data_IF_676929340942
#
_entry.id   IF_676929340942
#
_cell.length_a   1.000
_cell.length_b   1.000
_cell.length_c   1.000
_cell.angle_alpha   90.00
_cell.angle_beta   90.00
_cell.angle_gamma   90.00
#
_symmetry.space_group_name_H-M   'P 1'
#
loop_
_entity.id
_entity.type
_entity.pdbx_description
1 polymer ?
#
# COMPACT_ATOMS: atom_id res chain seq x y z
N UNK A 1 -8.72 -16.25 27.25
CA UNK A 1 -8.88 -17.24 25.78
C UNK A 1 -8.01 -18.29 25.97
N UNK A 2 -6.76 -18.19 26.02
CA UNK A 2 -5.96 -19.21 26.01
C UNK A 2 -5.76 -20.56 27.16
N UNK A 3 -5.77 -19.81 28.58
CA UNK A 3 -6.07 -20.53 29.67
C UNK A 3 -7.79 -20.98 29.74
N UNK A 4 -8.58 -20.75 28.89
CA UNK A 4 -9.77 -21.02 29.48
C UNK A 4 -10.22 -22.76 29.00
N UNK A 5 -10.65 -23.28 30.50
CA UNK A 5 -10.76 -25.14 29.98
C UNK A 5 -11.98 -25.68 29.58
N UNK A 6 -13.07 -24.08 28.72
CA UNK A 6 -13.87 -24.65 27.94
C UNK A 6 -14.06 -24.03 26.28
N UNK A 7 -14.64 -24.49 25.78
CA UNK A 7 -14.83 -24.67 24.13
C UNK A 7 -15.21 -23.19 23.93
N UNK A 8 -16.48 -23.30 25.15
CA UNK A 8 -17.34 -22.21 24.78
C UNK A 8 -17.01 -20.48 25.54
N UNK A 9 -16.23 -20.75 26.69
CA UNK A 9 -15.35 -19.92 26.86
C UNK A 9 -14.12 -19.22 26.42
N UNK A 10 -13.06 -20.05 25.47
CA UNK A 10 -12.67 -19.65 24.44
C UNK A 10 -13.18 -18.56 23.96
N UNK A 11 -14.13 -19.23 22.62
CA UNK A 11 -15.07 -18.58 21.90
C UNK A 11 -15.33 -17.17 22.10
N UNK A 12 -15.54 -17.12 23.24
CA UNK A 12 -16.43 -15.79 24.10
C UNK A 12 -15.15 -15.00 24.39
N UNK A 13 -14.00 -14.93 24.24
CA UNK A 13 -12.79 -14.49 24.71
C UNK A 13 -12.37 -13.86 23.45
N UNK A 14 -12.70 -14.62 22.41
CA UNK A 14 -11.64 -14.58 20.99
C UNK A 14 -12.85 -13.55 20.44
N UNK A 15 -14.07 -13.93 20.35
CA UNK A 15 -15.06 -12.65 19.73
C UNK A 15 -14.95 -11.61 20.62
N UNK A 16 -15.47 -11.34 21.48
CA UNK A 16 -15.30 -10.30 22.30
C UNK A 16 -13.90 -9.27 21.99
N UNK A 17 -12.50 -9.68 21.76
CA UNK A 17 -11.00 -9.53 21.50
C UNK A 17 -11.27 -8.75 19.94
N UNK A 18 -12.12 -9.79 19.42
CA UNK A 18 -12.08 -9.68 18.07
C UNK A 18 -13.03 -7.96 18.03
N UNK A 19 -14.43 -8.29 18.14
CA UNK A 19 -15.39 -6.76 19.15
C UNK A 19 -14.93 -5.78 19.23
N UNK A 20 -14.14 -6.00 20.36
CA UNK A 20 -13.47 -4.99 20.42
C UNK A 20 -12.15 -3.99 19.71
N UNK A 21 -11.16 -4.75 19.04
CA UNK A 21 -10.07 -4.19 17.94
C UNK A 21 -11.21 -3.80 16.48
N UNK A 22 -12.84 -4.14 16.65
CA UNK A 22 -13.39 -3.36 15.23
C UNK A 22 -14.03 -2.56 15.48
N UNK A 23 -14.22 -2.55 16.82
CA UNK A 23 -15.42 -1.64 17.62
C UNK A 23 -14.53 -0.44 17.97
N UNK A 24 -13.70 -0.52 18.04
CA UNK A 24 -12.46 1.09 17.80
C UNK A 24 -12.34 1.23 16.59
N UNK A 25 -12.00 0.93 15.73
CA UNK A 25 -11.50 1.03 14.56
C UNK A 25 -13.07 1.61 13.61
N UNK A 26 -14.26 1.34 14.07
CA UNK A 26 -15.00 1.31 13.70
C UNK A 26 -16.27 2.98 14.39
N UNK A 27 -15.98 3.26 15.41
CA UNK A 27 -15.81 4.33 16.35
C UNK A 27 -15.02 5.46 15.48
N UNK A 28 -13.99 5.32 15.59
CA UNK A 28 -12.77 6.61 15.51
C UNK A 28 -12.57 6.45 14.19
N UNK A 29 -12.63 5.30 13.16
CA UNK A 29 -12.77 6.13 11.29
C UNK A 29 -14.45 5.81 11.10
N UNK A 30 -15.14 5.10 11.23
CA UNK A 30 -16.19 4.64 10.23
C UNK A 30 -17.06 5.55 10.94
N UNK A 31 -17.90 5.78 12.19
CA UNK A 31 -19.35 6.33 12.61
C UNK A 31 -19.87 7.22 11.90
N UNK A 32 -18.91 8.60 11.26
CA UNK A 32 -19.62 9.45 10.73
C UNK A 32 -19.92 8.75 9.35
N UNK A 33 -19.07 8.40 8.76
CA UNK A 33 -19.60 7.53 7.02
C UNK A 33 -20.51 7.19 7.43
N UNK A 34 -21.05 6.16 8.31
CA UNK A 34 -22.41 5.31 8.41
C UNK A 34 -23.06 6.38 8.67
N UNK A 35 -23.51 7.61 9.36
CA UNK A 35 -24.14 8.04 10.11
C UNK A 35 -24.44 8.62 8.96
N UNK A 36 -23.81 9.20 8.42
CA UNK A 36 -23.82 10.19 7.10
C UNK A 36 -24.58 9.52 6.05
N UNK A 37 -24.00 8.26 5.57
CA UNK A 37 -24.93 7.42 4.62
C UNK A 37 -26.10 7.25 4.96
N UNK A 38 -26.56 6.62 6.27
CA UNK A 38 -27.48 6.35 6.82
C UNK A 38 -28.29 7.63 6.79
N UNK A 39 -28.05 9.08 6.80
CA UNK A 39 -29.24 10.15 6.53
C UNK A 39 -29.43 10.22 5.42
N UNK A 40 -28.71 10.06 4.70
CA UNK A 40 -28.50 10.09 2.79
C UNK A 40 -29.25 9.32 2.52
N UNK A 41 -29.37 7.71 2.73
CA UNK A 41 -30.38 7.01 2.56
C UNK A 41 -31.60 6.88 2.99
N UNK A 42 -32.22 7.94 3.98
CA UNK A 42 -33.08 8.09 4.55
C UNK A 42 -33.81 8.89 3.90
N UNK A 43 -33.15 10.19 3.64
CA UNK A 43 -33.32 11.30 2.53
C UNK A 43 -34.23 10.85 1.38
N UNK A 44 -33.28 9.79 0.61
CA UNK A 44 -34.36 8.97 -0.74
C UNK A 44 -35.23 8.82 -0.44
N UNK A 45 -35.93 8.03 0.73
CA UNK A 45 -37.29 7.60 1.22
C UNK A 45 -38.44 8.67 2.06
N UNK A 46 -37.96 9.89 1.62
CA UNK A 46 -38.46 10.82 2.12
C UNK A 46 -38.29 11.81 3.36
N UNK A 47 -37.46 10.86 4.36
CA UNK A 47 -37.00 11.01 5.81
C UNK A 47 -35.84 12.11 6.09
N UNK A 48 -36.17 13.46 6.16
CA UNK A 48 -35.19 14.41 6.51
C UNK A 48 -34.19 14.46 7.55
N UNK A 49 -33.21 14.05 8.39
CA UNK A 49 -32.19 13.78 9.34
C UNK A 49 -31.22 14.46 9.30
N UNK A 50 -30.58 15.38 10.56
CA UNK A 50 -29.41 15.44 10.52
C UNK A 50 -28.84 14.32 11.53
N UNK A 51 -27.40 13.45 10.67
CA UNK A 51 -26.83 12.51 11.03
C UNK A 51 -25.99 13.51 12.47
N UNK A 52 -25.78 12.50 13.54
CA UNK A 52 -25.16 13.07 14.37
C UNK A 52 -23.59 13.14 14.24
N UNK A 53 -22.90 13.77 13.77
CA UNK A 53 -21.47 14.12 13.61
C UNK A 53 -20.42 14.24 14.95
N UNK A 54 -19.80 13.18 15.12
CA UNK A 54 -18.44 13.28 16.12
C UNK A 54 -17.70 13.64 15.81
N UNK A 55 -17.07 14.77 16.77
CA UNK A 55 -15.81 15.49 16.37
C UNK A 55 -14.51 14.69 17.18
N UNK A 56 -14.28 13.56 16.66
CA UNK A 56 -13.42 12.30 17.58
C UNK A 56 -12.57 12.49 16.25
N UNK A 57 -10.74 13.15 17.31
CA UNK A 57 -9.35 12.95 16.68
C UNK A 57 -9.01 11.51 16.12
N UNK A 58 -8.93 11.20 15.11
CA UNK A 58 -8.17 9.69 14.76
C UNK A 58 -7.19 9.17 15.28
N UNK A 59 -7.03 8.62 16.05
CA UNK A 59 -5.81 8.05 16.42
C UNK A 59 -4.88 7.73 15.54
N UNK A 60 -3.10 8.20 15.53
CA UNK A 60 -2.40 7.64 14.60
C UNK A 60 -2.07 6.31 14.66
N UNK A 61 -2.20 5.50 13.57
CA UNK A 61 -1.59 4.36 12.93
C UNK A 61 -2.75 3.25 13.64
N UNK A 62 -4.22 3.83 14.17
CA UNK A 62 -4.91 2.61 14.85
C UNK A 62 -5.47 1.49 13.27
N UNK A 63 -5.18 1.70 12.06
CA UNK A 63 -5.61 0.48 11.26
C UNK A 63 -4.22 -0.18 11.16
N UNK A 64 -3.48 0.27 11.28
CA UNK A 64 -2.39 -0.82 11.62
C UNK A 64 -2.20 -1.44 12.60
N UNK A 65 -2.27 -0.93 14.14
CA UNK A 65 -2.22 -1.58 15.49
C UNK A 65 -3.68 -2.31 15.46
N UNK A 66 -4.44 -2.19 14.78
CA UNK A 66 -5.37 -3.03 14.88
C UNK A 66 -5.46 -4.25 14.11
N UNK A 67 -4.20 -4.36 13.14
CA UNK A 67 -3.96 -5.16 12.21
C UNK A 67 -3.52 -6.43 13.20
N UNK A 68 -2.31 -5.98 14.26
CA UNK A 68 -1.69 -6.41 14.69
C UNK A 68 -2.12 -7.11 15.81
N UNK A 69 -3.42 -6.18 16.58
CA UNK A 69 -4.38 -6.85 17.26
C UNK A 69 -4.93 -8.18 17.15
N UNK A 70 -5.54 -8.17 15.92
CA UNK A 70 -6.22 -8.99 15.24
C UNK A 70 -5.74 -9.86 14.74
N UNK A 71 -4.69 -10.22 14.36
CA UNK A 71 -3.83 -10.69 14.00
C UNK A 71 -3.07 -11.54 15.16
N UNK A 72 -2.71 -11.48 16.48
CA UNK A 72 -2.25 -11.49 17.29
C UNK A 72 -3.72 -12.68 18.58
N UNK A 73 -4.55 -12.15 18.26
CA UNK A 73 -5.71 -12.69 18.93
C UNK A 73 -6.18 -14.40 18.09
N UNK A 74 -5.81 -13.88 16.76
CA UNK A 74 -6.22 -15.20 15.53
C UNK A 74 -4.78 -16.36 15.60
N UNK A 75 -4.16 -15.56 15.86
CA UNK A 75 -2.91 -16.67 16.10
C UNK A 75 -2.82 -17.21 17.34
N UNK A 76 -3.16 -16.83 18.52
CA UNK A 76 -3.28 -17.24 20.01
C UNK A 76 -4.68 -18.24 19.51
N UNK A 77 -5.69 -17.73 19.16
CA UNK A 77 -6.81 -18.52 19.12
C UNK A 77 -6.39 -19.88 18.30
N UNK A 78 -5.98 -19.87 16.85
CA UNK A 78 -5.12 -21.29 16.24
C UNK A 78 -4.10 -21.67 17.03
N UNK A 79 -3.53 -21.61 18.00
CA UNK A 79 -2.39 -22.35 18.82
C UNK A 79 -0.97 -21.98 17.66
N UNK A 80 -0.94 -20.97 16.57
CA UNK A 80 0.50 -20.85 16.15
C UNK A 80 1.03 -19.99 16.82
N UNK A 81 0.68 -19.08 18.07
CA UNK A 81 1.89 -18.74 18.80
C UNK A 81 0.93 -18.88 20.50
N UNK A 82 2.37 -18.74 21.16
CA UNK A 82 1.97 -18.41 22.72
C UNK A 82 1.20 -16.93 23.36
N UNK A 83 0.75 -17.02 24.63
CA UNK A 83 0.50 -15.56 24.73
C UNK A 83 1.76 -15.14 25.30
N UNK A 84 2.03 -14.12 24.95
CA UNK A 84 2.92 -13.44 25.89
C UNK A 84 2.78 -12.81 27.08
N UNK A 85 3.07 -12.69 27.76
CA UNK A 85 2.93 -12.54 29.64
C UNK A 85 3.69 -11.37 30.22
N UNK A 86 4.89 -10.87 29.29
CA UNK A 86 5.59 -9.70 29.65
C UNK A 86 4.85 -8.06 28.44
N UNK A 87 4.07 -7.51 29.81
CA UNK A 87 3.74 -6.64 29.25
C UNK A 87 4.82 -5.54 28.64
N UNK A 88 5.99 -5.37 28.57
CA UNK A 88 7.13 -4.59 28.05
C UNK A 88 7.06 -5.24 26.31
N UNK A 89 7.59 -6.64 26.69
CA UNK A 89 7.43 -7.06 25.28
C UNK A 89 6.41 -7.19 24.58
N UNK A 90 5.25 -7.15 24.61
CA UNK A 90 3.41 -6.95 24.17
C UNK A 90 3.74 -5.53 23.63
N UNK A 91 3.95 -4.85 24.52
CA UNK A 91 3.64 -3.25 24.57
C UNK A 91 4.91 -2.23 23.31
N UNK A 92 6.27 -2.84 22.92
CA UNK A 92 7.15 -2.93 22.19
C UNK A 92 6.69 -3.48 20.70
N UNK A 93 6.01 -4.88 20.51
CA UNK A 93 5.55 -5.49 19.43
C UNK A 93 4.38 -4.79 18.90
N UNK A 94 3.60 -4.09 19.69
CA UNK A 94 2.48 -3.02 18.98
C UNK A 94 2.91 -2.00 18.70
N UNK A 95 3.84 -1.43 19.70
CA UNK A 95 4.26 0.23 19.21
C UNK A 95 5.91 0.07 18.52
N UNK A 96 6.43 -0.72 18.19
CA UNK A 96 7.04 -0.48 17.42
C UNK A 96 7.26 0.33 16.38
N UNK A 97 8.09 1.79 16.54
CA UNK A 97 8.29 2.77 15.98
C UNK A 97 8.32 2.73 14.54
N UNK A 98 8.89 2.11 13.57
CA UNK A 98 9.25 1.94 12.01
C UNK A 98 7.89 1.29 11.77
N UNK A 99 6.84 1.29 12.35
CA UNK A 99 5.85 0.75 12.07
C UNK A 99 4.43 1.10 12.16
N UNK A 100 4.94 2.25 13.31
CA UNK A 100 3.98 3.21 14.14
C UNK A 100 2.41 3.27 13.01
N UNK A 101 2.70 4.62 12.29
CA UNK A 101 2.07 5.35 11.20
C UNK A 101 2.11 4.16 9.67
N UNK A 102 2.33 3.84 9.51
CA UNK A 102 2.70 3.22 8.22
C UNK A 102 4.02 1.91 8.23
N UNK A 103 4.13 1.16 6.98
CA UNK A 103 5.18 0.43 6.96
C UNK A 103 4.64 -1.40 6.76
N UNK A 104 5.07 -2.21 6.57
CA UNK A 104 4.58 -3.37 6.49
C UNK A 104 3.91 -3.79 7.62
N UNK A 105 2.93 -4.40 7.44
CA UNK A 105 1.74 -5.21 8.80
C UNK A 105 2.45 -6.29 8.95
N UNK A 106 2.80 -6.39 10.02
CA UNK A 106 3.84 -7.06 10.98
C UNK A 106 2.72 -8.19 11.52
N UNK A 107 3.60 -9.70 12.07
CA UNK A 107 2.67 -10.51 12.63
C UNK A 107 3.37 -10.52 13.92
N UNK A 108 2.82 -10.90 14.96
CA UNK A 108 3.48 -11.51 16.37
C UNK A 108 4.28 -12.51 16.18
N UNK A 109 3.76 -13.81 14.98
CA UNK A 109 4.71 -14.62 14.77
C UNK A 109 5.49 -14.39 14.26
N UNK A 110 6.21 -13.75 13.78
CA UNK A 110 7.51 -13.08 12.80
C UNK A 110 8.76 -12.13 13.50
N UNK A 111 7.37 -11.00 14.21
CA UNK A 111 8.18 -10.06 14.59
C UNK A 111 8.21 -9.68 16.54
N UNK A 112 7.69 -10.79 17.29
CA UNK A 112 7.79 -10.85 18.81
C UNK A 112 8.95 -11.74 18.86
N UNK A 113 9.37 -13.00 18.32
CA UNK A 113 10.26 -13.53 18.57
C UNK A 113 11.51 -12.69 18.30
N UNK A 114 11.52 -12.32 17.38
CA UNK A 114 13.06 -11.17 17.56
C UNK A 114 13.15 -10.00 18.18
N UNK A 115 12.33 -9.77 18.78
CA UNK A 115 11.97 -8.56 19.73
C UNK A 115 12.49 -9.32 21.16
N UNK A 116 12.63 -10.46 21.28
CA UNK A 116 12.99 -11.02 22.47
C UNK A 116 14.41 -11.43 22.25
N UNK A 117 14.96 -11.77 21.74
CA UNK A 117 15.97 -12.62 20.92
C UNK A 117 17.32 -11.41 21.17
N UNK A 118 18.11 -12.04 21.97
CA UNK A 118 19.59 -11.38 22.15
C UNK A 118 20.16 -10.59 20.60
N UNK A 119 19.89 -9.41 20.62
CA UNK A 119 20.58 -9.15 19.53
C UNK A 119 22.30 -8.56 19.42
N UNK A 120 22.91 -9.08 18.41
CA UNK A 120 24.61 -8.78 17.82
C UNK A 120 24.56 -7.52 16.89
N UNK A 121 25.47 -6.82 16.90
CA UNK A 121 25.59 -5.69 16.06
C UNK A 121 26.43 -6.58 14.96
N UNK A 122 25.65 -6.45 13.70
CA UNK A 122 26.11 -6.67 12.17
C UNK A 122 26.59 -5.49 11.55
N UNK A 123 27.82 -5.25 11.40
CA UNK A 123 27.82 -3.74 10.45
C UNK A 123 27.24 -4.55 8.92
N UNK A 124 27.43 -5.17 8.50
CA UNK A 124 26.95 -5.43 6.82
C UNK A 124 24.93 -5.45 6.91
N UNK A 125 24.69 -5.64 8.13
CA UNK A 125 22.90 -5.31 8.02
C UNK A 125 22.89 -3.95 8.39
N UNK A 126 23.75 -3.43 9.09
CA UNK A 126 23.65 -1.81 9.16
C UNK A 126 23.89 -1.19 8.09
N UNK A 127 24.77 -1.23 7.63
CA UNK A 127 24.96 -0.55 5.86
C UNK A 127 24.15 -0.84 5.36
N UNK A 128 23.91 -2.40 4.98
CA UNK A 128 22.68 -2.27 4.08
C UNK A 128 21.05 -1.64 4.33
N UNK A 129 20.94 -1.87 5.73
CA UNK A 129 20.01 -0.77 6.50
C UNK A 129 20.29 0.51 5.63
N UNK A 130 21.21 1.60 6.17
CA UNK A 130 21.38 3.35 5.75
C UNK A 130 21.31 3.04 4.37
N UNK A 131 21.72 2.19 3.66
CA UNK A 131 21.34 2.07 1.90
C UNK A 131 19.75 2.06 1.78
N UNK A 132 18.98 1.32 2.25
CA UNK A 132 17.74 1.31 2.17
C UNK A 132 17.36 2.35 2.95
N UNK A 133 17.39 3.36 3.94
CA UNK A 133 16.96 4.51 4.19
C UNK A 133 16.96 5.34 3.28
N UNK A 134 18.49 5.29 2.46
CA UNK A 134 19.15 6.21 1.31
C UNK A 134 17.59 6.41 0.61
N UNK A 135 17.49 4.97 -0.09
CA UNK A 135 16.68 5.08 -1.22
C UNK A 135 15.35 5.41 -0.62
N UNK A 136 14.77 4.75 0.04
CA UNK A 136 13.36 5.54 0.70
C UNK A 136 13.54 6.70 0.87
N UNK A 137 14.45 7.45 1.30
CA UNK A 137 14.41 9.09 1.74
C UNK A 137 14.29 9.69 -0.04
N UNK A 138 15.46 9.16 -1.01
CA UNK A 138 15.17 9.48 -2.27
C UNK A 138 13.50 9.51 -3.10
N UNK A 139 13.19 8.13 -2.44
CA UNK A 139 11.66 7.97 -3.36
C UNK A 139 10.88 9.36 -2.52
N UNK A 140 10.76 9.23 -1.60
CA UNK A 140 9.59 9.84 -0.82
C UNK A 140 10.40 12.18 -1.00
N UNK A 141 11.57 12.05 -1.17
CA UNK A 141 11.66 13.55 -0.96
C UNK A 141 11.59 14.04 -2.85
N UNK A 142 12.42 13.21 -3.81
CA UNK A 142 12.81 13.61 -4.85
C UNK A 142 11.68 13.04 -6.14
N UNK A 143 10.51 11.86 -5.23
CA UNK A 143 10.19 11.58 -6.17
C UNK A 143 8.37 12.02 -6.13
N UNK A 144 8.18 11.33 -4.68
CA UNK A 144 6.67 11.72 -4.20
C UNK A 144 6.33 12.91 -3.98
N UNK A 145 6.90 13.64 -2.95
CA UNK A 145 6.70 15.35 -2.93
C UNK A 145 6.61 16.08 -3.95
N UNK A 146 7.52 15.80 -5.07
CA UNK A 146 7.45 16.81 -6.37
C UNK A 146 6.11 16.47 -7.29
N UNK A 147 6.01 15.00 -7.39
CA UNK A 147 4.52 14.53 -8.21
C UNK A 147 3.64 14.86 -7.53
N UNK A 148 3.42 14.75 -5.82
CA UNK A 148 2.33 15.77 -5.38
C UNK A 148 1.63 16.70 -5.36
N UNK A 149 2.56 17.81 -5.45
CA UNK A 149 2.50 19.17 -5.84
C UNK A 149 1.46 19.29 -7.25
N UNK A 150 1.87 18.50 -8.33
CA UNK A 150 1.32 18.47 -9.27
C UNK A 150 0.02 17.95 -9.50
N UNK A 151 0.15 16.53 -8.72
CA UNK A 151 -1.24 15.35 -8.71
C UNK A 151 -2.35 16.33 -7.82
N UNK A 152 -1.93 17.01 -6.85
CA UNK A 152 -2.77 18.10 -5.66
C UNK A 152 -3.62 19.03 -6.28
N UNK A 153 -2.72 19.84 -7.38
CA UNK A 153 -2.79 21.11 -8.18
C UNK A 153 -3.99 20.81 -9.31
N UNK A 154 -4.32 19.66 -9.88
CA UNK A 154 -4.73 19.09 -10.99
C UNK A 154 -6.13 18.57 -10.62
N UNK A 155 -5.81 17.29 -9.05
CA UNK A 155 -6.91 16.73 -8.87
C UNK A 155 -8.28 17.75 -7.82
N UNK A 156 -7.35 18.57 -7.52
CA UNK A 156 -7.95 19.43 -6.76
C UNK A 156 -9.27 20.69 -7.84
N UNK A 157 -8.80 20.63 -8.85
CA UNK A 157 -9.68 21.50 -9.67
C UNK A 157 -9.81 20.92 -11.34
N UNK A 158 -9.74 19.70 -11.04
CA UNK A 158 -10.26 19.03 -12.67
C UNK A 158 -11.18 19.60 -13.90
N UNK A 159 -12.36 20.86 -13.23
CA UNK A 159 -12.85 21.13 -14.05
C UNK A 159 -11.73 22.19 -15.24
N UNK A 160 -10.52 22.81 -14.22
CA UNK A 160 -10.09 23.95 -15.36
C UNK A 160 -9.01 23.20 -16.42
N UNK A 161 -8.93 22.19 -16.85
CA UNK A 161 -7.88 20.94 -17.14
C UNK A 161 -8.57 20.37 -18.58
N UNK A 162 -7.79 19.95 -19.42
CA UNK A 162 -7.90 19.01 -20.92
C UNK A 162 -7.42 17.74 -19.53
N UNK A 163 -8.65 16.53 -21.08
CA UNK A 163 -8.31 15.61 -20.64
C UNK A 163 -7.17 14.90 -20.54
N UNK A 164 -5.80 15.56 -21.30
CA UNK A 164 -4.00 15.29 -21.42
C UNK A 164 -3.80 15.42 -20.64
N UNK A 165 -3.59 16.99 -19.34
CA UNK A 165 -3.61 17.13 -18.36
C UNK A 165 -3.85 16.50 -17.17
N UNK A 166 -5.02 16.09 -17.52
CA UNK A 166 -5.76 15.21 -16.39
C UNK A 166 -4.83 13.73 -15.74
N UNK A 167 -4.86 13.46 -17.43
CA UNK A 167 -3.66 12.29 -17.66
C UNK A 167 -2.25 12.16 -16.86
N UNK A 168 -1.78 13.61 -17.16
CA UNK A 168 -0.63 13.74 -16.56
C UNK A 168 -0.68 13.55 -15.18
N UNK A 169 -1.76 14.40 -14.68
CA UNK A 169 -2.35 14.44 -13.18
C UNK A 169 -2.54 12.72 -12.38
N UNK A 170 -3.02 11.89 -13.37
CA UNK A 170 -3.08 10.68 -13.25
C UNK A 170 -2.06 10.04 -12.89
N UNK A 171 -0.59 10.25 -13.76
CA UNK A 171 0.11 9.56 -13.81
C UNK A 171 1.37 10.15 -12.59
N UNK A 172 1.20 11.45 -12.64
CA UNK A 172 1.94 11.97 -11.32
C UNK A 172 1.05 11.54 -9.63
N UNK A 173 -0.25 10.79 -10.05
CA UNK A 173 -0.59 10.45 -8.48
C UNK A 173 0.11 8.92 -8.84
N UNK A 174 0.25 8.33 -9.62
CA UNK A 174 0.58 6.99 -9.59
C UNK A 174 1.96 6.74 -9.08
N UNK A 175 3.19 7.74 -9.70
CA UNK A 175 4.00 7.53 -8.95
C UNK A 175 4.25 8.34 -7.64
N UNK A 176 3.81 9.91 -7.37
CA UNK A 176 3.45 9.90 -5.66
C UNK A 176 3.05 8.61 -4.74
N UNK A 177 1.89 8.00 -5.03
CA UNK A 177 1.21 6.69 -4.16
C UNK A 177 2.51 5.82 -4.34
N UNK A 178 2.61 5.68 -4.89
CA UNK A 178 4.31 4.22 -4.75
C UNK A 178 5.44 4.78 -4.51
N UNK A 179 6.28 6.28 -4.26
CA UNK A 179 7.06 6.69 -3.83
C UNK A 179 7.24 6.85 -2.58
N UNK A 180 5.98 7.40 -2.50
CA UNK A 180 5.74 8.42 -1.00
C UNK A 180 5.34 6.54 0.10
N UNK A 181 4.95 5.68 -0.32
CA UNK A 181 4.20 4.62 0.54
C UNK A 181 5.65 3.56 0.17
N UNK A 182 6.40 3.36 -0.69
CA UNK A 182 7.47 2.44 -0.50
C UNK A 182 8.74 2.77 -0.06
N UNK A 183 8.85 4.51 -0.28
CA UNK A 183 9.73 5.11 0.59
C UNK A 183 9.70 5.09 1.98
N UNK A 184 8.64 5.53 2.55
CA UNK A 184 8.26 4.97 3.95
C UNK A 184 8.79 3.49 4.54
N UNK A 185 8.00 2.63 3.46
CA UNK A 185 8.15 0.93 3.85
C UNK A 185 9.98 1.03 3.45
N UNK A 186 10.74 1.22 2.80
CA UNK A 186 12.29 1.33 2.66
C UNK A 186 12.76 1.74 4.32
N UNK A 187 12.24 3.15 4.17
CA UNK A 187 13.15 3.83 5.61
C UNK A 187 12.88 2.73 6.85
N UNK A 188 11.37 2.29 7.15
CA UNK A 188 11.20 1.60 8.27
C UNK A 188 12.01 0.12 8.33
N UNK A 189 12.02 -0.34 6.81
CA UNK A 189 12.92 -1.97 6.73
C UNK A 189 15.00 -1.63 7.18
N UNK A 190 15.10 -0.48 6.23
CA UNK A 190 16.41 -0.22 6.89
C UNK A 190 16.50 0.50 8.18
N UNK A 191 15.14 0.89 9.00
CA UNK A 191 15.82 1.03 10.25
C UNK A 191 15.48 0.04 11.34
N UNK A 192 14.52 -0.72 10.77
CA UNK A 192 14.52 -1.94 11.82
C UNK A 192 15.74 -2.89 11.50
N UNK A 193 16.57 -2.78 10.21
CA UNK A 193 17.60 -3.50 10.38
C UNK A 193 18.82 -2.68 11.23
N UNK A 194 18.86 -1.47 11.74
CA UNK A 194 19.79 -0.57 11.89
C UNK A 194 19.82 -1.45 13.94
N UNK A 195 18.67 -2.03 13.97
CA UNK A 195 18.24 -2.63 15.44
C UNK A 195 18.54 -4.25 15.43
N UNK A 196 19.10 -4.72 14.08
CA UNK A 196 18.85 -6.00 14.03
C UNK A 196 17.56 -6.71 14.11
N UNK A 197 16.83 -6.31 13.54
CA UNK A 197 15.57 -6.74 13.24
C UNK A 197 15.44 -6.74 11.60
N UNK A 198 14.52 -7.57 11.14
CA UNK A 198 14.30 -8.00 9.89
C UNK A 198 12.75 -7.94 9.77
N UNK A 199 12.08 -6.94 9.08
CA UNK A 199 10.27 -6.67 8.55
C UNK A 199 10.20 -7.20 7.40
N UNK A 200 8.77 -7.67 7.04
CA UNK A 200 8.55 -8.20 6.23
C UNK A 200 8.38 -6.71 5.01
N UNK A 201 8.54 -7.83 3.44
CA UNK A 201 8.75 -6.71 2.49
C UNK A 201 7.16 -6.08 2.06
N UNK A 202 6.97 -4.96 1.70
CA UNK A 202 6.11 -4.13 1.42
C UNK A 202 5.81 -4.31 0.03
N UNK A 203 6.45 -3.62 -0.99
CA UNK A 203 6.95 -3.71 -2.22
C UNK A 203 8.04 -4.63 -3.13
N UNK A 204 7.46 -4.89 -4.17
CA UNK A 204 8.73 -5.60 -5.01
C UNK A 204 8.44 -5.03 -6.51
N UNK A 205 8.92 -3.58 -7.09
CA UNK A 205 8.80 -2.96 -8.66
C UNK A 205 7.47 -3.58 -8.92
N UNK A 206 6.17 -3.19 -8.67
CA UNK A 206 4.67 -3.44 -8.84
C UNK A 206 4.83 -2.96 -10.19
N UNK A 207 5.01 -1.76 -10.49
CA UNK A 207 5.16 -1.06 -12.17
C UNK A 207 5.48 -2.32 -13.33
N UNK A 208 6.18 -3.09 -13.11
CA UNK A 208 6.50 -3.93 -13.90
C UNK A 208 5.86 -5.31 -13.85
N UNK A 209 4.64 -4.78 -13.54
CA UNK A 209 4.11 -6.12 -13.16
C UNK A 209 2.98 -6.37 -14.68
N UNK A 210 2.90 -7.74 -15.49
CA UNK A 210 2.57 -7.94 -16.38
C UNK A 210 0.68 -8.41 -16.47
N UNK A 211 0.23 -8.65 -15.50
CA UNK A 211 -1.03 -8.99 -14.70
C UNK A 211 -1.20 -8.08 -13.60
N UNK A 212 -2.31 -7.99 -13.42
CA UNK A 212 -3.06 -7.21 -12.16
C UNK A 212 -3.07 -8.06 -11.15
N UNK A 213 -2.88 -9.51 -11.07
CA UNK A 213 -2.66 -10.71 -10.42
C UNK A 213 -1.28 -10.90 -9.74
N UNK A 214 -0.50 -10.33 -10.67
CA UNK A 214 1.19 -10.33 -10.47
C UNK A 214 1.52 -8.93 -10.03
N UNK A 215 0.93 -7.64 -9.98
CA UNK A 215 0.67 -6.09 -9.17
C UNK A 215 0.42 -6.47 -8.08
N UNK A 216 -0.89 -7.28 -7.37
CA UNK A 216 -0.99 -7.15 -6.26
C UNK A 216 -0.23 -8.44 -5.16
N UNK A 217 0.60 -9.15 -6.09
CA UNK A 217 1.73 -9.79 -5.59
C UNK A 217 2.74 -9.30 -5.27
N UNK A 218 2.91 -7.83 -5.85
CA UNK A 218 4.56 -6.92 -5.81
C UNK A 218 3.59 -5.54 -4.99
N UNK A 219 2.63 -5.36 -4.98
CA UNK A 219 2.01 -3.91 -4.17
C UNK A 219 1.69 -4.23 -2.69
N UNK A 220 1.92 -3.71 -1.84
CA UNK A 220 1.63 -3.84 -0.27
C UNK A 220 1.47 -5.45 0.64
N UNK A 221 2.57 -6.13 -0.14
CA UNK A 221 2.66 -7.94 -0.08
C UNK A 221 2.14 -7.74 1.57
N UNK A 222 2.48 -7.18 2.03
CA UNK A 222 2.28 -7.89 3.98
C UNK A 222 0.74 -7.21 4.46
N UNK A 223 -0.03 -6.42 3.55
CA UNK A 223 -1.26 -6.01 3.66
C UNK A 223 -2.21 -7.46 2.60
N UNK A 224 -1.50 -7.24 1.57
CA UNK A 224 -2.46 -8.65 0.71
C UNK A 224 -2.23 -9.71 1.66
N UNK A 225 -0.78 -10.07 1.75
CA UNK A 225 -0.85 -11.91 2.73
C UNK A 225 -1.73 -11.63 3.84
N UNK A 226 -1.78 -10.74 4.67
CA UNK A 226 -2.59 -10.54 5.97
C UNK A 226 -3.65 -10.84 5.45
N UNK A 227 -4.74 -10.45 4.62
CA UNK A 227 -5.93 -10.43 4.01
C UNK A 227 -6.23 -11.93 3.75
N UNK A 228 -5.14 -12.54 2.93
CA UNK A 228 -5.22 -13.91 2.46
C UNK A 228 -5.27 -14.78 3.45
N UNK A 229 -4.16 -14.69 4.47
CA UNK A 229 -4.04 -15.71 5.44
C UNK A 229 -5.40 -15.31 7.22
N UNK A 230 -5.42 -14.37 7.29
CA UNK A 230 -6.96 -13.59 8.28
C UNK A 230 -8.30 -13.72 7.10
N UNK A 231 -8.28 -13.73 5.94
CA UNK A 231 -9.87 -13.80 5.84
C UNK A 231 -10.07 -14.22 4.53
N UNK A 232 -8.96 -14.72 3.62
CA UNK A 232 -9.32 -15.60 2.53
C UNK A 232 -9.05 -16.82 2.42
N UNK A 233 -8.05 -17.51 3.63
CA UNK A 233 -7.91 -18.92 3.45
C UNK A 233 -9.67 -19.35 4.66
N UNK A 234 -9.62 -18.31 5.92
CA UNK A 234 -10.82 -18.77 6.75
C UNK A 234 -12.60 -18.77 5.89
N UNK A 235 -12.23 -17.62 4.70
CA UNK A 235 -13.93 -17.76 3.69
C UNK A 235 -13.85 -19.10 2.81
N UNK A 236 -12.60 -20.17 2.80
CA UNK A 236 -12.70 -21.93 1.88
C UNK A 236 -11.44 -21.52 0.72
N UNK A 237 -11.09 -20.00 0.68
CA UNK A 237 -9.76 -20.01 0.01
C UNK A 237 -9.87 -20.32 -1.53
N UNK A 238 -9.29 -20.86 -2.06
CA UNK A 238 -9.41 -21.29 -3.21
C UNK A 238 -10.25 -22.62 -3.84
N UNK A 239 -10.39 -23.52 -2.41
CA UNK A 239 -10.66 -25.35 -2.38
C UNK A 239 -11.95 -25.18 -2.98
N UNK A 240 -12.88 -23.94 -2.98
CA UNK A 240 -14.59 -23.96 -3.31
C UNK A 240 -14.09 -24.09 -5.26
N UNK A 241 -15.40 -23.86 -5.88
CA UNK A 241 -15.54 -24.12 -7.12
C UNK A 241 -15.41 -22.72 -7.49
N UNK A 242 -15.48 -22.47 -8.79
CA UNK A 242 -15.67 -20.92 -9.38
C UNK A 242 -16.08 -19.61 -8.61
N UNK A 243 -17.23 -19.75 -8.47
CA UNK A 243 -18.17 -18.60 -7.56
C UNK A 243 -17.51 -18.59 -6.17
N UNK A 244 -16.94 -19.76 -5.78
CA UNK A 244 -16.50 -19.39 -4.20
C UNK A 244 -15.23 -18.55 -4.50
N UNK A 245 -14.19 -18.70 -5.39
CA UNK A 245 -13.31 -18.51 -5.55
C UNK A 245 -13.55 -16.45 -6.14
N UNK A 246 -14.44 -16.43 -6.69
CA UNK A 246 -15.05 -14.85 -7.02
C UNK A 246 -15.12 -14.09 -5.99
N UNK A 247 -16.55 -14.75 -4.93
CA UNK A 247 -16.83 -14.48 -4.37
C UNK A 247 -16.18 -13.98 -2.91
N UNK A 248 -14.78 -14.61 -2.75
CA UNK A 248 -13.63 -14.34 -1.82
C UNK A 248 -13.13 -13.45 -2.40
N UNK A 249 -12.79 -13.37 -3.21
CA UNK A 249 -11.99 -12.02 -3.87
C UNK A 249 -12.74 -11.06 -4.04
N UNK A 250 -14.03 -10.26 -4.52
CA UNK A 250 -14.76 -9.35 -4.03
C UNK A 250 -14.60 -9.09 -2.66
N UNK A 251 -15.02 -10.16 -1.79
CA UNK A 251 -15.21 -10.32 -0.25
C UNK A 251 -13.58 -9.30 -0.06
N UNK A 252 -12.47 -9.83 -0.37
CA UNK A 252 -11.23 -9.33 0.01
C UNK A 252 -11.08 -8.16 -0.48
N UNK A 253 -11.29 -7.67 -1.91
CA UNK A 253 -11.51 -6.13 -2.49
C UNK A 253 -12.19 -5.59 -1.93
N UNK A 254 -13.18 -5.22 -1.73
CA UNK A 254 -14.30 -4.82 -1.00
C UNK A 254 -13.43 -4.58 0.52
N UNK A 255 -13.23 -5.33 1.58
CA UNK A 255 -12.72 -5.34 3.04
C UNK A 255 -11.45 -4.42 2.69
N UNK A 256 -10.94 -4.38 1.39
CA UNK A 256 -9.38 -3.82 1.21
C UNK A 256 -9.95 -2.35 1.37
N UNK A 257 -11.09 -1.89 0.40
CA UNK A 257 -11.37 -0.72 -0.35
C UNK A 257 -12.08 0.02 1.41
N UNK A 258 -12.72 -0.57 1.84
CA UNK A 258 -13.43 0.02 3.01
C UNK A 258 -12.45 0.08 3.76
N UNK A 259 -11.11 -0.42 4.44
CA UNK A 259 -10.36 -0.76 5.24
C UNK A 259 -9.32 1.05 4.44
N UNK A 260 -9.01 1.41 3.43
CA UNK A 260 -8.22 2.16 3.14
C UNK A 260 -8.71 3.91 3.69
N UNK A 261 -10.52 4.01 3.68
CA UNK A 261 -11.15 5.00 3.99
C UNK A 261 -12.35 5.14 4.26
N UNK A 262 -13.00 5.73 4.80
CA UNK A 262 -14.32 5.69 4.86
C UNK A 262 -14.89 6.86 4.31
N UNK A 263 -15.13 6.55 2.46
CA UNK A 263 -15.52 6.85 1.62
C UNK A 263 -15.86 5.63 0.42
N UNK A 264 -16.74 6.16 -0.43
CA UNK A 264 -17.76 5.13 -1.26
C UNK A 264 -16.20 5.28 -2.26
N UNK A 265 -15.92 6.03 -2.70
CA UNK A 265 -14.56 6.01 -3.72
C UNK A 265 -13.59 4.61 -3.34
N UNK A 266 -13.39 4.40 -2.23
CA UNK A 266 -12.50 3.24 -1.89
C UNK A 266 -12.76 1.84 -2.00
N UNK A 267 -14.27 1.79 -1.70
CA UNK A 267 -15.42 0.50 -2.20
C UNK A 267 -14.97 0.11 -3.68
N UNK A 268 -15.45 1.20 -4.38
CA UNK A 268 -15.71 1.61 -6.30
C UNK A 268 -14.20 1.09 -6.70
N UNK A 269 -13.08 1.55 -5.32
CA UNK A 269 -11.93 1.15 -6.31
C UNK A 269 -11.14 -0.19 -5.67
N UNK A 270 -11.92 -0.84 -4.70
CA UNK A 270 -12.12 -2.46 -4.34
C UNK A 270 -12.76 -3.31 -5.16
N UNK A 271 -13.70 -2.95 -5.80
CA UNK A 271 -14.69 -3.04 -6.32
C UNK A 271 -14.52 -3.47 -8.17
N UNK A 272 -13.57 -2.32 -8.72
CA UNK A 272 -12.89 -2.29 -9.65
C UNK A 272 -11.76 -3.40 -9.79
N UNK A 273 -10.55 -3.33 -8.62
CA UNK A 273 -9.76 -4.49 -8.82
C UNK A 273 -9.91 -5.58 -8.58
N UNK A 274 -11.03 -5.53 -8.25
CA UNK A 274 -11.96 -7.17 -8.09
C UNK A 274 -12.11 -7.83 -9.92
N UNK A 275 -12.67 -6.37 -10.00
CA UNK A 275 -13.24 -6.86 -11.57
C UNK A 275 -11.92 -7.09 -12.36
N UNK A 276 -10.82 -6.03 -12.33
CA UNK A 276 -9.72 -6.17 -13.52
C UNK A 276 -9.19 -7.59 -12.86
N UNK A 277 -9.29 -8.79 -12.14
CA UNK A 277 -8.73 -9.93 -11.82
C UNK A 277 -9.35 -11.08 -11.68
N UNK A 278 -10.24 -10.69 -12.51
CA UNK A 278 -11.37 -11.60 -13.00
C UNK A 278 -11.24 -12.70 -14.03
N UNK A 279 -11.36 -11.68 -15.40
CA UNK A 279 -10.58 -12.46 -16.30
C UNK A 279 -9.51 -13.38 -16.37
N UNK A 280 -8.70 -13.50 -15.08
CA UNK A 280 -7.55 -14.28 -14.97
C UNK A 280 -7.50 -15.33 -13.80
N UNK A 281 -8.99 -15.12 -13.00
CA UNK A 281 -9.19 -16.19 -12.15
C UNK A 281 -10.08 -17.10 -13.48
N UNK A 282 -11.11 -16.15 -14.10
CA UNK A 282 -12.22 -17.24 -14.58
C UNK A 282 -11.23 -18.40 -15.65
N UNK A 283 -10.11 -17.71 -16.47
CA UNK A 283 -9.11 -18.43 -17.45
C UNK A 283 -7.91 -19.20 -16.49
N UNK A 284 -8.13 -19.41 -15.09
CA UNK A 284 -7.47 -20.18 -14.39
C UNK A 284 -5.67 -19.67 -14.39
N UNK A 285 -5.22 -18.15 -14.73
CA UNK A 285 -4.20 -17.80 -15.32
C UNK A 285 -3.58 -16.58 -14.28
N UNK A 286 -4.29 -16.58 -13.29
CA UNK A 286 -4.10 -15.72 -11.89
C UNK A 286 -2.85 -16.08 -11.46
N UNK A 287 -1.72 -17.12 -11.75
CA UNK A 287 -0.75 -17.65 -10.90
C UNK A 287 0.37 -17.99 -11.84
N UNK A 288 0.03 -17.27 -13.62
CA UNK A 288 1.44 -17.73 -14.64
C UNK A 288 2.07 -16.81 -14.62
N UNK A 289 2.41 -15.61 -13.94
CA UNK A 289 3.35 -14.77 -13.53
C UNK A 289 4.52 -15.36 -12.09
N UNK A 290 4.84 -15.79 -11.76
CA UNK A 290 5.36 -15.84 -10.49
C UNK A 290 7.30 -15.54 -10.41
N UNK A 291 7.72 -15.48 -11.76
CA UNK A 291 8.78 -14.89 -11.72
C UNK A 291 9.14 -13.39 -11.82
N UNK A 292 10.12 -12.56 -11.72
CA UNK A 292 10.77 -11.69 -11.99
C UNK A 292 10.40 -11.27 -13.87
N UNK A 293 10.09 -10.30 -13.73
CA UNK A 293 10.29 -10.26 -15.24
C UNK A 293 11.21 -9.57 -16.00
N UNK A 294 11.34 -10.47 -17.48
CA UNK A 294 12.65 -10.64 -17.54
C UNK A 294 13.97 -10.90 -17.43
N UNK A 295 13.63 -11.66 -16.38
CA UNK A 295 15.10 -12.00 -15.44
C UNK A 295 16.07 -12.85 -16.12
N UNK A 296 17.19 -12.50 -15.66
CA UNK A 296 18.41 -12.89 -16.20
C UNK A 296 18.31 -11.58 -17.45
N UNK A 297 17.68 -10.62 -17.97
CA UNK A 297 17.48 -10.21 -19.24
C UNK A 297 17.59 -8.48 -19.03
N UNK A 298 18.24 -7.95 -19.98
CA UNK A 298 18.32 -6.53 -19.65
C UNK A 298 16.63 -6.13 -20.08
N UNK A 299 16.55 -6.37 -21.04
CA UNK A 299 15.09 -5.93 -21.32
C UNK A 299 13.76 -6.80 -21.99
N UNK A 300 12.80 -6.08 -21.67
CA UNK A 300 11.57 -7.15 -21.88
C UNK A 300 11.43 -7.70 -23.28
N UNK A 301 10.82 -8.90 -23.56
CA UNK A 301 10.01 -9.13 -24.37
C UNK A 301 9.11 -7.54 -25.33
N UNK A 302 8.71 -7.44 -26.08
CA UNK A 302 7.34 -6.79 -26.69
C UNK A 302 6.16 -7.55 -25.85
N UNK A 303 6.25 -8.75 -26.01
CA UNK A 303 4.91 -8.96 -25.15
C UNK A 303 4.63 -8.84 -23.49
N UNK A 304 5.78 -9.20 -23.34
CA UNK A 304 6.24 -8.40 -21.63
C UNK A 304 5.94 -7.00 -21.61
N UNK A 305 6.45 -5.98 -22.96
CA UNK A 305 6.32 -4.09 -22.24
C UNK A 305 5.20 -3.98 -22.56
N UNK A 306 4.51 -4.36 -23.77
CA UNK A 306 2.94 -4.86 -23.56
C UNK A 306 2.01 -4.72 -22.41
N UNK A 307 2.13 -5.91 -22.01
CA UNK A 307 1.65 -6.64 -20.72
C UNK A 307 1.45 -5.39 -19.40
N UNK A 308 3.14 -5.17 -19.39
CA UNK A 308 3.33 -4.20 -18.25
C UNK A 308 2.24 -2.87 -18.48
N UNK A 309 2.78 -2.16 -19.35
CA UNK A 309 1.90 -0.84 -20.06
C UNK A 309 0.57 -1.04 -19.86
N UNK A 310 -0.19 -2.32 -20.28
CA UNK A 310 -2.14 -2.58 -20.23
C UNK A 310 -2.27 -2.54 -18.46
N UNK A 311 -0.97 -3.11 -17.68
CA UNK A 311 -1.30 -3.41 -15.76
C UNK A 311 -1.20 -2.17 -15.61
N UNK A 312 -0.19 -1.32 -15.83
CA UNK A 312 0.05 -0.06 -15.39
C UNK A 312 -0.95 0.71 -15.92
N UNK A 313 -1.69 1.25 -17.02
CA UNK A 313 -2.78 1.57 -16.74
C UNK A 313 -3.93 1.40 -16.48
N UNK A 314 -4.54 0.34 -16.37
CA UNK A 314 -5.16 0.34 -15.53
C UNK A 314 -5.14 0.38 -14.33
N UNK A 315 -3.73 0.14 -13.40
CA UNK A 315 -3.85 0.76 -12.24
C UNK A 315 -3.96 2.05 -11.90
N UNK A 316 -3.29 2.71 -12.79
CA UNK A 316 -3.72 4.41 -12.43
C UNK A 316 -4.94 4.47 -12.85
N UNK A 317 -5.59 3.62 -13.76
CA UNK A 317 -6.93 4.43 -13.93
C UNK A 317 -7.89 3.69 -12.71
N UNK A 318 -7.40 2.70 -11.91
CA UNK A 318 -7.67 2.92 -10.59
C UNK A 318 -7.33 3.68 -9.55
N UNK A 319 -6.34 4.05 -9.29
CA UNK A 319 -5.79 5.02 -8.76
C UNK A 319 -6.59 6.75 -8.98
N UNK A 320 -7.21 7.14 -9.90
CA UNK A 320 -7.73 7.95 -10.33
C UNK A 320 -8.85 7.82 -9.05
N UNK A 321 -9.98 6.87 -9.31
CA UNK A 321 -10.88 6.36 -8.33
C UNK A 321 -10.79 6.51 -6.58
N UNK A 322 -9.31 6.03 -6.50
CA UNK A 322 -8.87 5.92 -4.83
C UNK A 322 -8.43 7.67 -4.81
N UNK A 323 -8.31 8.17 -5.74
CA UNK A 323 -7.68 9.72 -5.25
C UNK A 323 -8.52 10.84 -5.29
N UNK A 324 -10.15 10.20 -6.04
CA UNK A 324 -11.14 11.31 -6.28
C UNK A 324 -12.07 11.71 -4.26
N UNK A 325 -12.48 12.84 -4.98
CA UNK A 325 -13.02 13.08 -2.86
C UNK A 325 -14.81 12.23 -3.31
N UNK A 326 -14.85 12.20 -4.21
CA UNK A 326 -16.31 11.40 -4.36
C UNK A 326 -16.06 10.78 -5.94
N UNK A 327 -17.22 9.93 -6.02
CA UNK A 327 -17.62 9.33 -7.45
C UNK A 327 -17.99 9.80 -8.24
N UNK A 328 -18.63 11.35 -8.84
CA UNK A 328 -18.88 11.57 -9.02
C UNK A 328 -17.76 12.44 -10.27
N UNK A 329 -17.11 13.32 -8.99
CA UNK A 329 -15.40 13.45 -9.53
C UNK A 329 -14.86 12.61 -10.10
N UNK A 330 -14.66 11.35 -9.52
CA UNK A 330 -14.07 10.46 -10.21
C UNK A 330 -14.20 9.86 -11.67
N UNK A 331 -15.77 9.93 -12.22
CA UNK A 331 -16.43 9.54 -13.47
C UNK A 331 -16.27 10.37 -14.49
N UNK A 332 -16.25 12.10 -13.71
CA UNK A 332 -16.09 13.36 -14.25
C UNK A 332 -14.43 13.29 -15.13
N UNK A 333 -13.65 12.90 -13.95
CA UNK A 333 -11.98 12.68 -14.16
C UNK A 333 -11.98 12.08 -15.36
N UNK A 334 -12.37 10.73 -14.99
CA UNK A 334 -11.92 9.51 -16.47
C UNK A 334 -12.66 9.93 -17.81
N UNK A 335 -13.96 10.52 -17.77
CA UNK A 335 -15.07 10.78 -18.87
C UNK A 335 -14.08 11.86 -20.10
N UNK A 336 -13.59 13.15 -19.01
CA UNK A 336 -12.45 13.84 -19.67
C UNK A 336 -11.20 13.58 -20.56
N UNK A 337 -10.73 12.13 -19.58
CA UNK A 337 -9.53 11.47 -20.22
C UNK A 337 -9.89 11.22 -21.64
N UNK A 338 -11.00 10.67 -21.63
CA UNK A 338 -11.54 9.62 -22.66
C UNK A 338 -12.30 10.87 -23.44
N UNK A 339 -11.93 11.76 -23.38
CA UNK A 339 -12.75 12.83 -24.68
C UNK A 339 -11.66 13.71 -25.49
N UNK A 340 -11.99 14.54 -26.53
CA UNK A 340 -11.11 14.34 -27.72
C UNK A 340 -10.23 15.41 -27.17
N UNK A 341 -10.39 15.89 -25.99
CA UNK A 341 -9.14 16.59 -25.33
C UNK A 341 -8.03 16.27 -24.51
N UNK A 342 -7.77 14.54 -24.89
CA UNK A 342 -6.48 13.74 -24.57
C UNK A 342 -6.00 14.34 -25.40
N UNK A 343 -6.08 14.82 -26.90
CA UNK A 343 -5.35 14.77 -27.92
C UNK A 343 -4.56 16.48 -28.07
N UNK A 344 -5.11 17.27 -26.78
CA UNK A 344 -4.65 18.34 -26.69
C UNK A 344 -3.24 18.68 -26.09
N UNK A 345 -2.29 19.32 -26.20
CA UNK A 345 -1.21 20.29 -25.46
C UNK A 345 -1.75 19.97 -24.33
N UNK A 346 -0.93 19.08 -22.86
CA UNK A 346 -1.25 18.93 -21.98
C UNK A 346 -1.18 20.53 -21.27
N UNK A 347 -1.29 21.23 -20.33
CA UNK A 347 -1.26 23.02 -19.70
C UNK A 347 -0.02 22.77 -18.85
N UNK A 348 0.25 21.74 -18.01
CA UNK A 348 1.29 21.28 -17.06
C UNK A 348 2.02 20.14 -17.37
N UNK A 349 3.48 20.58 -17.52
CA UNK A 349 3.86 19.60 -18.23
C UNK A 349 5.68 19.96 -17.52
N UNK A 350 5.41 19.69 -16.26
CA UNK A 350 6.79 20.08 -15.68
C UNK A 350 8.44 18.88 -15.87
N UNK A 351 8.99 19.14 -16.45
CA UNK A 351 9.80 18.85 -17.34
C UNK A 351 10.68 18.33 -16.60
N UNK A 352 11.07 18.98 -15.37
CA UNK A 352 12.04 18.02 -14.29
C UNK A 352 11.75 16.66 -13.45
N UNK A 353 10.05 16.92 -13.55
CA UNK A 353 9.44 15.86 -12.82
C UNK A 353 9.58 14.65 -13.82
N UNK A 354 9.23 15.22 -15.03
CA UNK A 354 9.09 14.19 -15.70
C UNK A 354 10.63 13.31 -16.09
N UNK A 355 11.46 13.67 -16.08
CA UNK A 355 13.11 13.60 -16.44
C UNK A 355 12.91 13.02 -14.82
N UNK A 356 12.69 13.09 -13.88
CA UNK A 356 13.14 12.37 -12.34
C UNK A 356 12.35 11.07 -12.67
N UNK A 357 11.16 10.88 -13.08
CA UNK A 357 10.21 9.86 -12.86
C UNK A 357 10.81 8.54 -13.57
N UNK A 358 11.60 9.29 -15.29
CA UNK A 358 11.94 8.33 -16.30
C UNK A 358 13.36 7.89 -15.52
N UNK A 359 14.11 8.32 -14.67
CA UNK A 359 15.19 8.53 -13.80
C UNK A 359 15.38 7.17 -13.06
N UNK A 360 13.95 7.41 -12.28
CA UNK A 360 13.66 6.85 -11.10
C UNK A 360 13.41 5.03 -11.55
N UNK A 361 12.17 5.05 -12.76
CA UNK A 361 12.02 3.73 -13.40
C UNK A 361 13.36 3.50 -14.06
N UNK A 362 14.22 3.78 -14.46
CA UNK A 362 15.38 3.31 -15.11
C UNK A 362 15.69 2.54 -13.74
N UNK A 363 16.02 3.13 -12.71
CA UNK A 363 16.87 2.81 -11.69
C UNK A 363 16.43 1.43 -11.04
N UNK A 364 15.07 1.46 -10.83
CA UNK A 364 14.03 0.34 -10.62
C UNK A 364 14.51 -0.66 -11.24
N UNK A 365 13.94 -0.54 -12.42
CA UNK A 365 14.41 -1.42 -13.54
C UNK A 365 15.56 -1.93 -13.58
N UNK A 366 16.33 -1.28 -13.30
CA UNK A 366 18.07 -2.49 -13.40
C UNK A 366 17.85 -3.18 -11.83
N UNK A 367 17.44 -2.43 -10.75
CA UNK A 367 17.47 -3.01 -9.46
C UNK A 367 16.22 -4.09 -9.45
N UNK A 368 15.29 -4.67 -10.56
CA UNK A 368 14.61 -5.28 -10.13
C UNK A 368 14.15 -6.63 -9.35
N UNK A 369 15.73 -6.86 -9.79
CA UNK A 369 15.73 -8.66 -9.25
C UNK A 369 16.54 -8.69 -8.01
N UNK A 370 17.01 -7.20 -7.34
CA UNK A 370 17.25 -6.99 -5.71
C UNK A 370 16.00 -6.44 -4.82
N UNK A 371 16.25 -7.04 -3.59
CA UNK A 371 15.41 -6.47 -2.20
C UNK A 371 14.97 -5.40 -2.53
N UNK A 372 15.90 -3.99 -2.92
CA UNK A 372 15.15 -2.60 -3.12
C UNK A 372 16.33 -2.14 -4.18
N UNK A 373 16.03 -1.22 -5.09
CA UNK A 373 16.57 -0.92 -6.62
C UNK A 373 18.31 -0.79 -6.42
N UNK A 374 18.93 -0.03 -4.99
CA UNK A 374 20.22 0.30 -4.84
C UNK A 374 20.62 -0.69 -4.28
N UNK A 375 20.47 -1.92 -4.05
CA UNK A 375 21.06 -2.68 -2.87
C UNK A 375 22.30 -3.32 -3.15
N UNK A 376 22.56 -3.30 -4.44
CA UNK A 376 23.66 -3.58 -5.09
C UNK A 376 24.28 -2.42 -5.60
N UNK A 377 24.30 -1.33 -5.77
CA UNK A 377 24.61 -0.24 -6.11
C UNK A 377 26.51 -0.14 -5.85
N UNK A 378 27.21 -0.12 -6.78
CA UNK A 378 28.50 0.26 -6.66
C UNK A 378 29.36 -1.26 -5.83
N UNK A 379 28.80 -2.43 -5.49
CA UNK A 379 29.28 -3.36 -5.09
C UNK A 379 30.93 -3.57 -5.59
N UNK A 380 30.65 -3.90 -6.56
CA UNK A 380 31.62 -3.86 -7.82
C UNK A 380 32.35 -2.91 -8.56
N UNK A 381 31.98 -1.89 -8.26
CA UNK A 381 32.72 -0.52 -8.35
C UNK A 381 34.04 -0.06 -7.47
N UNK A 382 35.06 0.66 -7.99
CA UNK A 382 35.60 1.26 -6.96
C UNK A 382 35.20 2.11 -5.81
N UNK A 383 35.95 2.04 -5.02
CA UNK A 383 35.31 2.81 -3.48
C UNK A 383 34.92 4.38 -3.90
N UNK A 384 35.68 5.03 -4.74
CA UNK A 384 35.50 6.69 -4.98
C UNK A 384 34.27 6.26 -6.05
N UNK A 385 34.11 5.57 -6.93
CA UNK A 385 32.81 5.49 -8.06
C UNK A 385 31.52 5.05 -6.48
N UNK A 386 31.60 4.27 -6.08
CA UNK A 386 30.59 3.86 -4.92
C UNK A 386 29.80 5.15 -4.31
N UNK A 387 31.30 5.75 -3.61
CA UNK A 387 30.64 6.89 -3.12
C UNK A 387 30.19 8.28 -3.57
N UNK A 388 30.85 8.67 -4.87
CA UNK A 388 30.25 9.51 -5.50
C UNK A 388 28.37 9.08 -5.79
N UNK A 389 28.02 8.43 -6.23
CA UNK A 389 26.54 7.58 -6.28
C UNK A 389 26.19 7.69 -5.33
N UNK A 390 26.28 7.78 -3.56
CA UNK A 390 25.97 8.40 -2.79
C UNK A 390 25.63 9.50 -2.34
N UNK A 391 26.55 9.96 -2.75
CA UNK A 391 26.94 11.72 -3.04
C UNK A 391 25.81 12.41 -3.81
N UNK A 392 25.71 11.48 -4.74
CA UNK A 392 24.62 11.77 -5.67
C UNK A 392 23.38 12.14 -5.34
N UNK A 393 22.91 10.73 -4.89
CA UNK A 393 22.05 10.45 -4.26
C UNK A 393 21.07 11.51 -3.18
N UNK A 394 22.15 11.94 -1.79
CA UNK A 394 22.04 12.86 -1.34
C UNK A 394 21.71 14.41 -1.49
N UNK A 395 22.72 14.59 -2.69
CA UNK A 395 22.77 15.79 -3.38
C UNK A 395 21.31 16.11 -4.10
N UNK A 396 20.76 14.77 -4.56
CA UNK A 396 19.56 15.26 -5.08
C UNK A 396 18.43 15.64 -4.03
N UNK A 397 18.54 14.72 -2.63
CA UNK A 397 17.19 14.78 -1.73
C UNK A 397 17.58 16.48 -1.46
N UNK A 398 18.83 16.72 -1.60
CA UNK A 398 18.34 18.60 -0.82
C UNK A 398 18.53 19.16 -2.07
N UNK A 399 18.83 19.29 -3.48
CA UNK A 399 17.84 20.05 -4.38
C UNK A 399 17.07 20.13 -4.66
N UNK A 400 16.38 19.10 -4.19
CA UNK A 400 14.92 18.37 -5.03
C UNK A 400 13.93 18.45 -3.60
N UNK A 401 14.63 18.99 -2.14
CA UNK A 401 13.54 19.05 -1.31
C UNK A 401 12.99 20.50 -1.56
N UNK A 402 12.01 20.52 -1.65
CA UNK A 402 10.31 21.39 -2.06
C UNK A 402 9.62 21.59 -0.81
N UNK A 403 8.74 21.93 -0.56
CA UNK A 403 8.06 22.22 0.46
C UNK A 403 7.36 20.38 0.64
N UNK A 404 7.32 20.42 2.14
CA UNK A 404 6.88 19.20 2.78
C UNK A 404 5.36 18.66 2.44
N UNK A 405 5.46 17.57 1.90
CA UNK A 405 3.81 16.81 1.60
C UNK A 405 3.64 16.20 2.56
N UNK A 406 2.05 16.57 2.89
CA UNK A 406 1.91 15.33 3.89
C UNK A 406 1.64 14.00 3.10
N UNK A 407 2.63 13.00 4.10
CA UNK A 407 2.19 11.44 4.03
C UNK A 407 0.42 10.95 3.71
N UNK A 408 0.65 10.18 2.00
CA UNK A 408 -0.46 9.76 1.94
C UNK A 408 -1.77 9.39 2.18
N UNK A 409 -1.03 8.56 3.50
CA UNK A 409 -2.15 7.58 4.47
C UNK A 409 -2.26 8.51 5.32
N UNK A 410 -2.63 9.96 5.84
CA UNK A 410 -2.88 11.11 6.52
C UNK A 410 -4.47 11.73 5.52
N UNK A 411 -4.30 11.35 4.34
CA UNK A 411 -4.93 12.01 3.25
C UNK A 411 -6.53 11.21 3.19
N UNK A 412 -6.67 10.02 4.03
CA UNK A 412 -7.57 9.39 3.79
C UNK A 412 -8.10 8.97 5.06
#
# INVERSE_FOLDING_TARGET
MYESRTISGKKFWFWLSIGVNIGFLGFFKYYNFFAASFADALSLVGFKTNPWVLSVVLPVGISFYTFHGLSYVIDIYKNRIKPERNFIDYSVFVSFFPLLVAGPIERATHLLPQLQQRRRFDRAQMTDGLKQILWGLFKKVVIADNCASYANMIFNHPADYHGSTLLVGALFFTFQIYCDFSGYSDIALGTARLFGIELLRNFAFPYFSRDIAEFWRRWHISLSTWFRDYLYIPLGGSKGGMWSRIRNTFIIFLVSGFWHGANWTFIVWGALNALFIMPLIISGKNRHHLEIVAQGRFLPTIREAGAMFRTFLLTTLAWIVFRAANINQAWEYIRKIFSRSLFTVPEVTPANVMILIIVFMLIEWWGREQPYAIARLGLSSPRPVRWMAYYAILAAIFYFAGTEQQFIYFQF
#
